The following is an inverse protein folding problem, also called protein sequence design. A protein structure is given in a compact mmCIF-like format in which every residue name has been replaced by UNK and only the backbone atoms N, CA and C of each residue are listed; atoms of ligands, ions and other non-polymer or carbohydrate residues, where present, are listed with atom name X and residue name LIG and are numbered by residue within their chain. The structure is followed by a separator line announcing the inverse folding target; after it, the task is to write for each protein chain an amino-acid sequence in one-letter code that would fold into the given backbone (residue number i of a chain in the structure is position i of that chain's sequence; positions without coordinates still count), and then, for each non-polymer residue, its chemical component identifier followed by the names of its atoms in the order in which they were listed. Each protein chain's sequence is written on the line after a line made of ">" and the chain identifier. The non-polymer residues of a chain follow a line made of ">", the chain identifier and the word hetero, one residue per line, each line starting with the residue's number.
data_IF_165622133566
#
_entry.id   IF_165622133566
#
_cell.length_a   1.000
_cell.length_b   1.000
_cell.length_c   1.000
_cell.angle_alpha   90.00
_cell.angle_beta   90.00
_cell.angle_gamma   90.00
#
_symmetry.space_group_name_H-M   'P 1'
#
loop_
_entity.id
_entity.type
_entity.pdbx_description
1 polymer ?
#
# COMPACT_ATOMS: atom_id res chain seq x y z
N UNK A 1 4.12 11.85 -5.07
CA UNK A 1 3.00 12.75 -4.96
C UNK A 1 2.25 12.45 -3.92
N UNK A 2 2.47 11.65 -2.39
CA UNK A 2 1.85 11.78 -1.37
C UNK A 2 2.84 12.54 -0.13
N UNK A 3 2.79 13.08 0.75
CA UNK A 3 3.81 13.77 1.77
C UNK A 3 3.41 13.22 3.13
N UNK A 4 3.09 11.49 2.96
CA UNK A 4 3.28 10.61 4.11
C UNK A 4 4.04 11.01 5.02
N UNK A 5 3.61 11.57 6.44
CA UNK A 5 4.20 11.82 8.08
C UNK A 5 5.27 11.13 8.29
N UNK A 6 4.60 10.42 8.04
CA UNK A 6 5.56 8.42 8.71
C UNK A 6 7.00 8.41 7.73
N UNK A 7 7.12 9.12 6.79
CA UNK A 7 8.48 8.11 5.12
C UNK A 7 8.98 9.43 4.95
N UNK A 8 8.34 10.32 4.67
CA UNK A 8 8.96 11.65 4.26
C UNK A 8 10.04 11.52 2.91
N UNK A 9 9.32 9.91 2.25
CA UNK A 9 10.44 9.84 1.29
C UNK A 9 10.33 11.25 -0.15
N UNK A 10 8.97 11.66 0.05
CA UNK A 10 9.00 12.97 -0.69
C UNK A 10 9.88 14.12 -0.70
N UNK A 11 10.67 14.01 0.20
CA UNK A 11 11.90 14.92 1.02
C UNK A 11 12.80 14.64 -0.24
N UNK A 12 13.65 13.49 -0.33
CA UNK A 12 14.99 12.88 -0.82
C UNK A 12 14.20 12.08 -2.38
N UNK A 13 13.50 12.44 -3.22
CA UNK A 13 13.57 11.47 -4.54
C UNK A 13 14.44 10.63 -4.83
N UNK A 14 14.44 9.48 -5.25
CA UNK A 14 15.18 8.64 -6.36
C UNK A 14 15.05 9.15 -7.56
N UNK A 15 16.65 9.34 -8.24
CA UNK A 15 16.52 9.62 -9.50
C UNK A 15 16.67 8.15 -10.42
N UNK A 16 16.42 8.55 -11.52
CA UNK A 16 16.02 7.24 -12.61
C UNK A 16 17.27 6.12 -12.78
N UNK A 17 18.49 6.66 -12.51
CA UNK A 17 19.73 6.27 -12.63
C UNK A 17 19.91 5.63 -11.08
N UNK A 18 19.20 5.84 -10.28
CA UNK A 18 19.23 5.25 -8.39
C UNK A 18 18.23 4.04 -8.28
N UNK A 19 17.54 4.17 -9.58
CA UNK A 19 16.02 2.93 -9.52
C UNK A 19 16.55 1.64 -10.13
N UNK A 20 16.53 1.18 -9.33
CA UNK A 20 16.17 -0.81 -9.81
C UNK A 20 16.49 -1.08 -11.61
N UNK A 21 16.89 -1.37 -12.54
CA UNK A 21 16.70 -1.79 -13.53
C UNK A 21 16.03 -2.68 -14.14
N UNK A 22 15.68 -3.35 -15.36
CA UNK A 22 15.43 -4.24 -16.04
C UNK A 22 16.08 -5.24 -16.20
N UNK A 23 17.54 -4.71 -16.35
CA UNK A 23 18.90 -5.63 -16.63
C UNK A 23 18.61 -6.27 -15.23
N UNK A 24 18.83 -5.52 -14.23
CA UNK A 24 18.99 -5.85 -12.73
C UNK A 24 18.04 -6.89 -12.43
N UNK A 25 16.47 -6.71 -12.84
CA UNK A 25 15.65 -7.85 -12.24
C UNK A 25 15.34 -9.13 -13.51
N UNK A 26 15.99 -8.67 -14.47
CA UNK A 26 16.55 -9.84 -15.09
C UNK A 26 17.61 -11.26 -14.66
N UNK A 27 18.43 -10.37 -13.90
CA UNK A 27 19.21 -11.19 -12.78
C UNK A 27 18.70 -12.16 -11.58
N UNK A 28 17.67 -11.42 -10.94
CA UNK A 28 16.91 -11.97 -9.89
C UNK A 28 16.94 -13.50 -10.16
N UNK A 29 16.97 -13.77 -8.75
CA UNK A 29 16.62 -15.85 -9.06
C UNK A 29 14.98 -15.89 -8.72
N UNK A 30 14.81 -17.55 -9.25
CA UNK A 30 13.00 -17.56 -8.80
C UNK A 30 12.43 -17.29 -7.24
N UNK A 31 11.28 -16.43 -7.16
CA UNK A 31 10.55 -16.34 -6.04
C UNK A 31 9.82 -16.68 -5.81
N UNK A 32 9.27 -17.07 -4.77
CA UNK A 32 7.90 -17.84 -4.10
C UNK A 32 6.87 -15.95 -4.02
N UNK A 33 7.37 -15.26 -3.52
CA UNK A 33 7.10 -13.96 -3.91
C UNK A 33 7.44 -12.92 -4.21
N UNK A 34 6.81 -11.85 -4.51
CA UNK A 34 7.33 -10.21 -4.75
C UNK A 34 6.42 -9.19 -4.72
N UNK A 35 7.13 -8.42 -3.05
CA UNK A 35 6.41 -6.67 -3.23
C UNK A 35 6.93 -6.08 -3.89
N UNK A 36 6.73 -5.16 -4.73
CA UNK A 36 6.90 -3.86 -5.59
C UNK A 36 5.73 -2.65 -4.98
N UNK A 37 7.27 -2.05 -4.20
CA UNK A 37 6.90 -0.91 -3.55
C UNK A 37 7.98 0.22 -3.77
N UNK A 38 8.04 1.23 -3.02
CA UNK A 38 8.72 2.38 -3.05
C UNK A 38 8.66 3.54 -3.10
N UNK A 39 8.48 4.30 -3.38
CA UNK A 39 8.01 5.71 -2.85
C UNK A 39 6.49 5.78 -3.96
N UNK A 40 6.29 5.58 -5.03
CA UNK A 40 5.12 5.04 -5.88
C UNK A 40 5.49 4.60 -6.35
N UNK A 41 5.19 3.66 -7.28
CA UNK A 41 5.45 2.77 -8.22
C UNK A 41 5.13 3.45 -9.05
N UNK A 42 3.59 3.59 -9.55
CA UNK A 42 2.87 4.15 -10.63
C UNK A 42 3.26 5.39 -11.06
N UNK A 43 4.30 5.66 -10.61
CA UNK A 43 4.86 7.27 -11.42
C UNK A 43 5.71 6.64 -12.42
N UNK A 44 6.57 5.25 -12.33
CA UNK A 44 7.61 4.89 -12.94
C UNK A 44 6.47 4.53 -14.55
N UNK A 45 7.11 5.07 -15.54
CA UNK A 45 7.04 4.46 -17.00
C UNK A 45 6.83 3.29 -17.38
N UNK A 46 8.12 2.84 -16.89
CA UNK A 46 8.50 1.14 -17.28
C UNK A 46 7.91 0.28 -16.39
N UNK A 47 6.80 0.53 -15.27
CA UNK A 47 6.80 -0.63 -14.54
C UNK A 47 5.93 -1.53 -14.64
N UNK A 48 5.14 -1.68 -15.95
CA UNK A 48 4.69 -2.59 -16.86
C UNK A 48 5.54 -3.53 -17.33
N UNK A 49 6.46 -3.75 -17.89
CA UNK A 49 7.76 -3.90 -18.28
C UNK A 49 8.21 -4.50 -17.37
N UNK A 50 8.52 -3.74 -15.97
CA UNK A 50 9.00 -4.81 -14.52
C UNK A 50 8.23 -5.73 -14.53
N UNK A 51 6.82 -5.71 -14.48
CA UNK A 51 5.81 -6.92 -13.87
C UNK A 51 6.23 -7.79 -14.92
N UNK A 52 6.26 -7.60 -15.97
CA UNK A 52 6.46 -8.91 -16.79
C UNK A 52 7.75 -10.01 -17.01
N UNK A 53 8.68 -8.94 -16.31
CA UNK A 53 9.95 -9.51 -16.29
C UNK A 53 9.48 -10.44 -15.24
N UNK A 54 9.25 -9.98 -13.96
CA UNK A 54 8.83 -10.56 -12.66
C UNK A 54 8.04 -11.95 -12.78
N UNK A 55 6.93 -11.57 -13.48
CA UNK A 55 6.08 -12.92 -13.83
C UNK A 55 6.58 -14.18 -14.14
N UNK A 56 8.27 -14.07 -14.98
CA UNK A 56 8.60 -15.02 -15.56
C UNK A 56 9.78 -15.60 -13.87
N UNK A 57 9.06 -15.02 -12.61
CA UNK A 57 10.63 -15.43 -11.61
C UNK A 57 9.94 -15.63 -10.48
N UNK A 58 8.39 -14.89 -10.63
CA UNK A 58 7.62 -15.26 -9.09
C UNK A 58 6.57 -15.63 -9.16
N UNK A 59 6.17 -16.07 -8.40
CA UNK A 59 4.79 -17.05 -8.19
C UNK A 59 3.37 -16.24 -7.90
N UNK A 60 4.14 -15.05 -7.16
CA UNK A 60 3.18 -14.27 -6.50
C UNK A 60 3.61 -12.78 -6.68
N UNK A 61 3.09 -11.89 -7.68
CA UNK A 61 3.47 -10.43 -7.67
C UNK A 61 2.03 -9.42 -6.81
N UNK A 62 2.96 -8.59 -5.69
CA UNK A 62 1.54 -7.77 -4.95
C UNK A 62 2.49 -6.16 -5.35
N UNK A 63 1.69 -5.29 -5.35
CA UNK A 63 2.06 -3.85 -5.80
C UNK A 63 1.14 -3.12 -4.65
N UNK A 64 2.17 -2.07 -3.65
CA UNK A 64 1.53 -1.63 -2.68
C UNK A 64 1.90 -0.34 -3.55
N UNK A 65 0.70 0.70 -3.26
CA UNK A 65 0.16 1.55 -3.67
C UNK A 65 -0.31 2.48 -3.44
N UNK A 66 0.00 4.24 -3.31
CA UNK A 66 -1.06 5.33 -2.80
C UNK A 66 -2.62 5.31 -3.83
N UNK A 67 -2.86 4.43 -4.49
CA UNK A 67 -3.87 4.27 -5.56
C UNK A 67 -4.45 5.34 -6.05
N UNK A 68 -3.86 6.60 -5.36
CA UNK A 68 -3.79 7.84 -6.86
C UNK A 68 -4.12 7.31 -8.01
N UNK A 69 -3.03 6.88 -8.59
CA UNK A 69 -3.12 6.37 -10.68
C UNK A 69 -4.17 5.69 -10.41
N UNK A 70 -5.56 5.34 -10.31
CA UNK A 70 -6.80 5.00 -10.79
C UNK A 70 -6.68 3.81 -12.26
N UNK A 71 -6.10 5.14 -13.30
CA UNK A 71 -6.14 4.67 -14.99
C UNK A 71 -4.82 4.03 -15.06
N UNK A 72 -3.58 4.40 -14.42
CA UNK A 72 -2.64 3.24 -14.32
C UNK A 72 -2.99 2.19 -14.11
N UNK A 73 -3.43 2.00 -12.61
CA UNK A 73 -3.19 0.91 -12.08
C UNK A 73 -4.71 -0.42 -12.63
N UNK A 74 -5.60 0.32 -13.10
CA UNK A 74 -6.46 -0.15 -13.62
C UNK A 74 -5.89 -0.81 -15.26
N UNK A 75 -5.16 -0.27 -15.85
CA UNK A 75 -4.69 -0.28 -16.85
C UNK A 75 -3.14 -1.54 -17.25
N UNK A 76 -2.84 -1.72 -15.96
CA UNK A 76 -1.66 -2.31 -15.72
C UNK A 76 -2.47 -3.96 -14.82
N UNK A 77 -3.90 -3.76 -14.34
CA UNK A 77 -4.29 -4.79 -14.02
C UNK A 77 -5.58 -5.62 -15.23
N UNK A 78 -5.57 -4.75 -15.87
CA UNK A 78 -6.15 -5.62 -17.75
C UNK A 78 -5.24 -6.49 -17.96
N UNK A 79 -4.07 -6.21 -17.86
CA UNK A 79 -2.61 -6.88 -18.83
C UNK A 79 -2.43 -8.18 -17.94
N UNK A 80 -2.46 -7.96 -16.36
CA UNK A 80 -1.99 -8.76 -15.61
C UNK A 80 -3.14 -9.10 -14.59
N UNK A 81 -4.30 -9.88 -14.75
CA UNK A 81 -5.30 -9.43 -13.77
C UNK A 81 -4.94 -10.65 -12.76
N UNK A 82 -4.18 -11.21 -12.43
CA UNK A 82 -3.39 -12.35 -10.94
C UNK A 82 -2.65 -11.44 -10.41
N UNK A 83 -2.60 -9.97 -10.80
CA UNK A 83 -1.57 -9.23 -10.02
C UNK A 83 -2.16 -8.89 -8.94
N UNK A 84 -1.62 -9.07 -7.42
CA UNK A 84 -1.79 -8.23 -6.04
C UNK A 84 -1.48 -6.76 -5.92
N UNK A 85 -3.05 -6.20 -5.63
CA UNK A 85 -3.12 -4.48 -5.61
C UNK A 85 -3.00 -4.24 -3.72
N UNK A 86 -2.28 -3.70 -3.29
CA UNK A 86 -2.43 -3.32 -1.93
C UNK A 86 -2.47 -1.63 -1.89
N UNK A 87 -3.78 -1.00 -1.74
CA UNK A 87 -4.09 0.27 -1.77
C UNK A 87 -3.62 0.78 -0.22
N UNK A 88 -2.80 1.78 0.14
CA UNK A 88 -2.19 2.35 1.21
C UNK A 88 -3.52 3.22 1.76
N UNK A 89 -4.09 2.71 2.87
CA UNK A 89 -5.29 3.81 3.34
C UNK A 89 -5.03 4.18 4.88
N UNK A 90 -4.68 4.89 5.42
CA UNK A 90 -3.94 5.01 6.84
C UNK A 90 -5.56 5.40 7.76
N UNK A 91 -6.73 5.30 7.79
CA UNK A 91 -7.28 5.57 8.06
C UNK A 91 -9.32 5.56 7.54
N UNK A 92 -9.96 6.37 8.45
CA UNK A 92 -11.09 6.84 7.70
C UNK A 92 -10.72 8.19 6.85
N UNK A 93 -11.66 8.93 6.18
CA UNK A 93 -11.01 9.88 5.03
C UNK A 93 -10.45 11.06 5.93
N UNK A 94 -10.55 11.51 6.93
CA UNK A 94 -9.99 12.92 7.20
C UNK A 94 -8.55 12.31 7.69
N UNK A 95 -8.66 10.98 9.06
CA UNK A 95 -7.58 10.75 9.21
C UNK A 95 -6.13 10.30 8.10
N UNK A 96 -6.68 9.64 7.18
CA UNK A 96 -5.99 9.37 5.70
C UNK A 96 -5.02 10.51 5.51
N UNK A 97 -6.34 11.45 4.70
CA UNK A 97 -5.84 12.73 4.46
C UNK A 97 -4.25 13.36 4.99
N UNK A 98 -4.82 13.59 6.30
CA UNK A 98 -3.87 13.82 7.01
C UNK A 98 -2.27 13.44 6.82
N UNK A 99 -2.58 12.20 7.24
CA UNK A 99 -1.53 11.29 7.66
C UNK A 99 -0.88 11.61 6.21
N UNK A 100 -1.53 10.81 5.14
CA UNK A 100 -0.85 10.65 3.98
C UNK A 100 -0.44 11.90 3.28
N UNK A 101 -0.61 13.05 3.96
CA UNK A 101 -0.78 14.44 3.16
C UNK A 101 -0.49 14.60 1.84
N UNK A 102 -1.99 14.76 1.27
CA UNK A 102 -2.76 13.98 0.24
C UNK A 102 -3.87 14.36 0.43
N UNK A 103 -4.46 15.38 0.15
CA UNK A 103 -5.95 16.24 -0.68
C UNK A 103 -6.95 14.86 -1.34
N UNK A 104 -7.84 14.24 -0.86
CA UNK A 104 -8.85 13.20 -1.52
C UNK A 104 -8.09 12.01 -1.70
N UNK A 105 -7.21 11.72 -1.25
CA UNK A 105 -6.21 10.21 -0.52
C UNK A 105 -7.09 9.27 -0.87
N UNK A 106 -7.89 9.91 0.42
CA UNK A 106 -8.69 8.48 1.04
C UNK A 106 -9.95 8.11 -0.29
N UNK A 107 -10.35 8.84 -0.83
CA UNK A 107 -11.35 9.29 -2.41
C UNK A 107 -10.78 8.48 -3.58
N UNK A 108 -9.52 8.74 -3.57
CA UNK A 108 -8.80 8.00 -4.83
C UNK A 108 -8.79 6.65 -4.64
N UNK A 109 -7.81 6.50 -3.44
CA UNK A 109 -7.59 5.06 -2.82
C UNK A 109 -8.54 4.17 -3.30
N UNK A 110 -9.84 4.61 -2.13
CA UNK A 110 -10.84 3.84 -2.17
C UNK A 110 -11.85 3.84 -3.19
N UNK A 111 -12.19 4.81 -4.21
CA UNK A 111 -12.40 4.82 -5.43
C UNK A 111 -11.61 3.64 -6.54
N UNK A 112 -10.14 3.57 -6.70
CA UNK A 112 -9.75 2.33 -7.14
C UNK A 112 -9.63 1.22 -6.53
N UNK A 113 -10.33 0.79 -5.28
CA UNK A 113 -10.37 -0.37 -4.87
C UNK A 113 -11.74 -0.57 -5.56
N UNK A 114 -12.51 0.26 -5.34
CA UNK A 114 -13.93 -0.38 -5.98
C UNK A 114 -14.13 -0.65 -7.38
N UNK A 115 -13.32 -0.01 -7.96
CA UNK A 115 -13.25 0.03 -9.63
C UNK A 115 -12.37 -1.65 -9.83
N UNK A 116 -11.16 -1.84 -9.24
CA UNK A 116 -10.20 -3.07 -8.93
C UNK A 116 -11.43 -4.34 -8.70
N UNK A 117 -12.51 -4.21 -7.86
CA UNK A 117 -13.44 -5.00 -7.03
C UNK A 117 -14.55 -5.23 -8.37
N UNK A 118 -14.70 -4.45 -8.87
CA UNK A 118 -16.17 -4.36 -10.08
C UNK A 118 -14.79 -5.01 -11.41
N UNK A 119 -14.19 -4.61 -11.95
CA UNK A 119 -13.39 -5.56 -12.82
C UNK A 119 -13.26 -7.15 -12.33
N UNK A 120 -13.39 -7.41 -11.48
CA UNK A 120 -13.52 -9.11 -10.69
C UNK A 120 -12.05 -9.30 -10.56
N UNK A 121 -10.80 -8.31 -10.41
CA UNK A 121 -9.70 -8.23 -9.10
C UNK A 121 -9.83 -9.15 -8.33
N UNK A 122 -9.01 -10.23 -8.31
CA UNK A 122 -9.33 -11.03 -6.36
C UNK A 122 -8.63 -10.90 -5.63
N UNK A 123 -7.20 -10.77 -5.80
CA UNK A 123 -6.02 -10.16 -4.96
C UNK A 123 -5.66 -8.51 -4.87
N UNK A 124 -6.86 -8.05 -4.10
CA UNK A 124 -6.93 -6.65 -3.87
C UNK A 124 -7.63 -6.25 -2.23
N UNK A 125 -6.28 -5.52 -1.86
CA UNK A 125 -6.75 -5.56 -0.74
C UNK A 125 -6.00 -4.00 -0.54
N UNK A 126 -6.62 -3.50 1.08
CA UNK A 126 -6.35 -2.27 1.84
C UNK A 126 -4.88 -2.42 2.48
N UNK A 127 -4.03 -1.81 2.97
CA UNK A 127 -2.82 -1.82 3.62
C UNK A 127 -2.58 -0.35 4.41
N UNK A 128 -2.42 -0.82 5.85
CA UNK A 128 -2.33 0.54 6.75
C UNK A 128 -1.55 0.29 8.24
N UNK A 129 -0.30 1.13 8.06
CA UNK A 129 0.36 1.47 8.78
C UNK A 129 -0.21 1.99 10.07
N UNK A 130 -0.63 1.19 11.24
CA UNK A 130 -0.82 1.74 13.00
C UNK A 130 -0.07 2.16 13.50
N UNK A 131 -0.41 3.61 14.02
CA UNK A 131 -0.16 4.21 14.99
C UNK A 131 -0.88 5.24 15.57
N UNK A 132 -0.44 6.43 16.89
CA UNK A 132 -1.37 6.30 17.65
C UNK A 132 -2.91 7.22 16.94
N UNK A 133 -2.02 7.87 15.71
CA UNK A 133 -3.75 8.75 14.95
C UNK A 133 -4.56 7.89 14.65
N UNK A 134 -3.99 7.05 14.15
CA UNK A 134 -4.89 5.99 13.27
C UNK A 134 -5.33 4.73 14.07
N UNK A 135 -5.05 4.77 15.13
CA UNK A 135 -5.45 3.08 15.84
C UNK A 135 -7.07 3.17 16.01
N UNK A 136 -7.95 4.30 16.18
CA UNK A 136 -8.89 4.36 16.30
C UNK A 136 -10.03 3.85 15.40
N UNK A 137 -9.01 4.15 14.33
CA UNK A 137 -9.94 3.86 12.51
C UNK A 137 -9.53 2.25 12.37
N UNK A 138 -8.89 1.44 13.09
CA UNK A 138 -8.73 0.35 12.70
C UNK A 138 -9.99 -0.32 12.39
N UNK A 139 -10.71 -0.71 13.24
CA UNK A 139 -11.85 -1.82 13.20
C UNK A 139 -12.71 -0.95 12.34
N UNK A 140 -13.12 0.15 12.21
CA UNK A 140 -13.70 1.18 11.09
C UNK A 140 -13.24 0.37 9.82
N UNK A 141 -12.14 0.95 9.62
CA UNK A 141 -11.32 0.55 8.33
C UNK A 141 -11.68 -1.00 7.78
N UNK A 142 -11.18 -2.22 9.04
CA UNK A 142 -11.43 -3.36 9.04
C UNK A 142 -12.88 -3.85 8.33
N UNK A 143 -13.97 -3.36 9.02
CA UNK A 143 -15.02 -3.43 8.56
C UNK A 143 -15.58 -2.71 6.98
N UNK A 144 -15.34 -1.98 6.74
CA UNK A 144 -15.28 -1.19 5.45
C UNK A 144 -14.40 -2.53 4.54
N UNK A 145 -13.17 -3.00 4.88
CA UNK A 145 -12.84 -3.75 4.17
C UNK A 145 -13.27 -5.31 3.87
N UNK A 146 -14.13 -5.76 4.84
CA UNK A 146 -14.61 -7.09 4.96
C UNK A 146 -16.07 -7.22 4.15
N UNK A 147 -16.64 -6.01 4.60
CA UNK A 147 -18.28 -5.80 3.45
C UNK A 147 -17.29 -5.67 1.77
N UNK A 148 -16.22 -5.26 1.43
CA UNK A 148 -16.03 -5.22 0.07
C UNK A 148 -15.28 -6.37 -0.45
N UNK A 149 -15.19 -7.74 0.70
CA UNK A 149 -14.36 -9.25 0.56
C UNK A 149 -12.72 -8.33 0.57
N UNK A 150 -12.40 -7.65 0.32
CA UNK A 150 -10.93 -7.46 0.42
C UNK A 150 -10.12 -7.50 1.58
N UNK A 151 -8.77 -8.39 1.05
CA UNK A 151 -7.45 -8.18 2.54
C UNK A 151 -7.77 -6.90 2.89
N UNK A 152 -7.41 -7.29 4.71
CA UNK A 152 -6.99 -5.72 5.12
C UNK A 152 -5.20 -6.54 5.67
N UNK A 153 -4.65 -5.85 5.03
CA UNK A 153 -3.00 -5.88 6.44
C UNK A 153 -2.73 -4.87 6.88
N UNK A 154 -2.24 -4.90 8.04
CA UNK A 154 -1.78 -4.17 8.65
C UNK A 154 0.06 -4.53 8.97
N UNK A 155 0.45 -2.73 9.42
CA UNK A 155 1.88 -3.32 9.60
C UNK A 155 2.08 -2.14 11.01
N UNK A 156 2.92 -2.34 11.86
CA UNK A 156 3.02 -1.50 12.98
C UNK A 156 3.98 -0.38 12.42
N UNK A 157 3.51 1.41 13.13
CA UNK A 157 4.68 2.05 13.03
C UNK A 157 5.76 1.83 13.26
N UNK A 158 7.10 1.96 12.16
CA UNK A 158 8.70 1.61 12.56
C UNK A 158 9.23 2.63 11.78
N UNK A 159 10.73 2.54 12.50
CA UNK A 159 11.61 3.34 11.44
C UNK A 159 12.61 2.15 10.30
N UNK A 160 12.58 2.85 9.30
CA UNK A 160 13.23 2.13 8.24
C UNK A 160 14.51 2.99 7.92
N UNK A 161 15.55 2.50 7.16
CA UNK A 161 16.71 3.06 6.62
C UNK A 161 16.52 3.69 5.25
N UNK A 162 15.18 3.52 4.64
CA UNK A 162 14.91 4.21 3.17
C UNK A 162 14.09 5.90 3.79
N UNK A 163 13.78 5.82 5.10
CA UNK A 163 12.73 6.62 5.73
C UNK A 163 13.52 8.20 5.63
N UNK A 164 13.05 9.17 5.61
CA UNK A 164 13.72 10.94 5.08
C UNK A 164 13.46 10.87 6.49
N UNK A 165 14.11 11.54 7.33
CA UNK A 165 14.14 12.56 8.59
C UNK A 165 13.13 11.88 9.79
N UNK A 166 12.62 10.69 9.34
CA UNK A 166 11.47 10.27 10.15
C UNK A 166 12.00 9.24 11.68
N UNK A 167 11.43 10.21 12.65
CA UNK A 167 11.35 9.24 13.94
C UNK A 167 10.28 9.54 14.32
N UNK A 168 9.85 7.60 14.01
CA UNK A 168 8.64 7.19 14.28
C UNK A 168 8.54 6.53 15.39
N UNK A 169 7.71 7.09 16.52
CA UNK A 169 7.65 6.46 17.75
C UNK A 169 5.83 6.24 18.04
N UNK A 170 5.36 5.41 18.66
CA UNK A 170 4.05 4.91 18.88
C UNK A 170 4.16 5.38 20.46
N UNK A 171 3.80 6.23 20.66
CA UNK A 171 3.59 7.37 22.24
C UNK A 171 2.46 6.34 22.86
N UNK A 172 1.19 6.64 22.81
CA UNK A 172 0.10 5.66 23.55
C UNK A 172 0.12 4.18 23.01
N UNK A 173 0.72 3.28 23.41
CA UNK A 173 1.09 1.79 23.24
C UNK A 173 -0.06 1.83 23.68
N UNK A 174 -0.49 1.69 24.73
CA UNK A 174 -1.96 1.15 25.47
C UNK A 174 -3.11 1.09 24.90
N UNK A 175 -3.02 2.18 24.35
CA UNK A 175 -4.52 3.37 23.56
C UNK A 175 -4.29 2.13 21.65
N UNK A 176 -2.80 2.24 21.46
CA UNK A 176 -2.84 0.71 19.94
C UNK A 176 -3.19 -0.36 20.51
N UNK A 177 -2.80 -0.88 21.45
CA UNK A 177 -2.76 -2.30 22.31
C UNK A 177 -4.03 -2.72 22.04
N UNK A 178 -4.98 -1.70 22.65
CA UNK A 178 -6.36 -1.88 22.86
C UNK A 178 -7.40 -2.24 21.78
N UNK A 179 -6.73 -1.27 20.94
CA UNK A 179 -7.59 -0.98 19.29
C UNK A 179 -7.32 -2.27 18.77
N UNK A 180 -5.95 -3.06 18.45
CA UNK A 180 -6.07 -4.46 18.08
C UNK A 180 -6.41 -5.22 18.93
N UNK A 181 -6.24 -4.86 20.14
CA UNK A 181 -7.68 -6.83 21.12
C UNK A 181 -8.66 -6.33 20.22
N UNK A 182 -9.51 -4.82 20.02
CA UNK A 182 -11.11 -4.99 19.36
C UNK A 182 -10.82 -5.47 17.97
N UNK A 183 -9.89 -5.23 17.45
CA UNK A 183 -9.92 -5.81 16.12
C UNK A 183 -9.52 -7.11 16.16
N UNK A 184 -8.73 -8.11 16.82
CA UNK A 184 -8.79 -9.61 16.56
C UNK A 184 -10.26 -9.92 17.50
N UNK A 185 -10.87 -9.62 18.56
CA UNK A 185 -12.26 -9.92 18.66
C UNK A 185 -13.22 -9.39 17.81
N UNK A 186 -13.09 -8.52 16.97
CA UNK A 186 -13.78 -8.52 15.66
C UNK A 186 -13.89 -9.44 14.43
N UNK A 187 -12.65 -9.78 14.83
CA UNK A 187 -12.33 -10.87 13.77
C UNK A 187 -12.73 -12.13 14.56
N UNK A 188 -12.86 -12.36 15.58
CA UNK A 188 -13.58 -14.10 16.20
C UNK A 188 -14.97 -14.15 16.27
N UNK A 189 -15.52 -12.99 15.60
CA UNK A 189 -16.98 -13.07 15.68
C UNK A 189 -17.29 -13.69 14.30
#
# INVERSE_FOLDING_TARGET
>A
NARCSMCNRYKAPSKPEEEISIETIKKLPKMYFTNITGGEPFIRTDLKDIVRELYKKSDRIVISTNGFFTDRIVDLCKEFPQIGIRISIEGLEQTNNEIRGLQNGYQRGYGTLKKLREMGMKDVGFGMTVQDKNAPDLVPLYKISNEMGMEFATASLHNSFYFVEAKNIIHDRPMVAKNFENLVNELLR
#
